data_IF_135186953581
#
_entry.id   IF_135186953581
#
_cell.length_a   1.000
_cell.length_b   1.000
_cell.length_c   1.000
_cell.angle_alpha   90.00
_cell.angle_beta   90.00
_cell.angle_gamma   90.00
#
_symmetry.space_group_name_H-M   'P 1'
#
loop_
_entity.id
_entity.type
_entity.pdbx_description
1 polymer ?
#
# COMPACT_ATOMS: atom_id res chain seq x y z
N UNK A 1 21.96 -31.03 31.27
CA UNK A 1 21.76 -31.79 29.74
C UNK A 1 20.04 -30.63 29.55
N UNK A 2 19.82 -29.88 28.72
CA UNK A 2 20.67 -29.16 27.80
C UNK A 2 19.81 -27.38 27.79
N UNK A 3 21.13 -26.95 27.97
CA UNK A 3 20.29 -25.14 28.17
C UNK A 3 20.19 -24.62 26.24
N UNK A 4 19.24 -24.68 26.18
CA UNK A 4 18.26 -23.61 25.18
C UNK A 4 19.39 -21.89 24.57
N UNK A 5 19.83 -21.82 23.76
CA UNK A 5 20.35 -19.80 23.72
C UNK A 5 19.25 -19.28 22.98
N UNK A 6 19.56 -17.82 23.53
CA UNK A 6 19.65 -16.65 23.11
C UNK A 6 18.02 -16.52 22.42
N UNK A 7 17.57 -14.55 22.86
CA UNK A 7 17.75 -14.21 21.71
C UNK A 7 17.80 -12.80 22.89
N UNK A 8 18.79 -11.91 22.17
CA UNK A 8 18.74 -10.05 22.76
C UNK A 8 17.42 -9.43 22.20
N UNK A 9 17.16 -8.69 23.31
CA UNK A 9 15.78 -7.70 22.64
C UNK A 9 16.58 -6.64 21.63
N UNK A 10 15.39 -6.79 20.48
CA UNK A 10 15.75 -6.14 19.16
C UNK A 10 15.52 -4.23 19.53
N UNK A 11 14.63 -4.05 20.22
CA UNK A 11 14.73 -2.72 20.33
C UNK A 11 15.88 -1.86 20.89
N UNK A 12 17.13 -1.87 21.64
CA UNK A 12 18.36 -1.25 21.15
C UNK A 12 18.92 -1.13 20.15
N UNK A 13 18.94 -2.15 18.75
CA UNK A 13 19.71 -1.92 18.35
C UNK A 13 19.66 -1.07 16.86
N UNK A 14 18.48 -0.97 16.84
CA UNK A 14 17.47 -0.13 15.53
C UNK A 14 18.54 1.24 16.08
N UNK A 15 18.23 1.96 16.61
CA UNK A 15 18.14 3.04 17.55
C UNK A 15 19.92 3.61 17.36
N UNK A 16 20.87 2.71 17.89
CA UNK A 16 22.16 2.58 17.90
C UNK A 16 22.60 2.54 16.17
N UNK A 17 21.94 1.83 15.01
CA UNK A 17 22.66 1.68 13.84
C UNK A 17 22.21 3.10 13.02
N UNK A 18 20.71 3.44 13.17
CA UNK A 18 20.20 4.95 13.03
C UNK A 18 21.22 5.86 13.25
N UNK A 19 21.93 6.02 14.53
CA UNK A 19 22.56 6.95 14.82
C UNK A 19 23.70 6.78 14.44
N UNK A 20 24.09 5.52 14.18
CA UNK A 20 25.85 5.22 13.54
C UNK A 20 25.85 5.29 12.05
N UNK A 21 24.81 5.27 11.64
CA UNK A 21 24.68 6.19 10.00
C UNK A 21 24.80 7.88 9.65
N UNK A 22 24.20 8.40 10.43
CA UNK A 22 24.42 9.88 10.86
C UNK A 22 25.63 10.32 10.95
N UNK A 23 26.08 9.22 12.21
CA UNK A 23 27.66 9.89 12.21
C UNK A 23 28.93 9.34 11.25
N UNK A 24 28.68 8.37 10.40
CA UNK A 24 29.63 7.95 9.35
C UNK A 24 29.38 8.52 8.11
N UNK A 25 28.01 9.66 7.56
CA UNK A 25 28.21 10.85 6.80
C UNK A 25 28.51 12.40 7.35
N UNK A 26 28.95 12.40 8.43
CA UNK A 26 29.94 13.33 8.80
C UNK A 26 31.42 13.39 8.44
N UNK A 27 31.64 12.50 7.90
CA UNK A 27 33.14 12.51 7.66
C UNK A 27 33.38 12.72 5.72
N UNK A 28 31.81 12.91 5.26
CA UNK A 28 31.45 13.60 3.95
C UNK A 28 31.55 14.98 3.74
N UNK A 29 31.26 15.63 4.82
CA UNK A 29 31.02 17.27 4.23
C UNK A 29 31.84 18.00 5.09
N UNK A 30 33.07 17.45 5.48
CA UNK A 30 34.05 19.05 6.12
C UNK A 30 34.35 19.91 4.91
N UNK A 31 33.63 20.27 3.75
CA UNK A 31 34.49 21.17 2.74
C UNK A 31 33.22 22.63 3.28
N UNK A 32 33.72 23.42 3.75
CA UNK A 32 32.96 24.99 4.08
C UNK A 32 33.38 25.33 2.73
N UNK A 33 32.30 25.90 1.88
CA UNK A 33 32.58 26.87 0.91
C UNK A 33 32.88 28.38 1.67
N UNK A 34 33.67 28.93 1.90
CA UNK A 34 34.40 29.80 2.94
C UNK A 34 33.92 31.58 1.68
N UNK A 35 34.46 31.05 0.54
CA UNK A 35 34.33 32.06 -0.12
C UNK A 35 33.52 31.82 -1.51
N UNK A 36 31.90 31.85 -1.19
CA UNK A 36 31.18 31.39 -2.61
C UNK A 36 30.72 32.89 -3.14
N UNK A 37 30.66 33.14 -4.60
CA UNK A 37 30.53 34.24 -4.99
C UNK A 37 29.15 35.21 -4.29
N UNK A 38 29.47 36.27 -4.86
CA UNK A 38 27.72 37.11 -4.55
C UNK A 38 26.57 36.63 -4.90
N UNK A 39 26.66 36.12 -6.25
CA UNK A 39 25.42 35.38 -6.86
C UNK A 39 25.21 34.60 -6.13
N UNK A 40 25.69 33.38 -5.70
CA UNK A 40 25.47 32.31 -4.83
C UNK A 40 24.97 32.83 -3.81
N UNK A 41 26.15 34.12 -3.14
CA UNK A 41 25.18 34.26 -1.28
C UNK A 41 23.78 34.92 -1.54
N UNK A 42 23.37 35.38 -2.64
CA UNK A 42 21.85 35.91 -3.14
C UNK A 42 21.43 34.80 -2.96
N UNK A 43 21.06 33.59 -4.08
CA UNK A 43 20.67 32.52 -4.24
C UNK A 43 20.22 31.62 -3.36
N UNK A 44 21.83 31.30 -2.18
CA UNK A 44 20.99 30.45 -0.85
C UNK A 44 20.23 31.49 0.02
N UNK A 45 20.43 32.95 0.06
CA UNK A 45 19.90 33.57 1.23
C UNK A 45 18.24 33.48 0.42
N UNK A 46 17.94 33.67 -0.90
CA UNK A 46 16.69 33.58 -1.35
C UNK A 46 15.53 31.87 -0.85
N UNK A 47 16.61 31.17 -1.58
CA UNK A 47 16.48 29.67 -0.69
C UNK A 47 16.23 29.66 0.58
N UNK A 48 16.53 30.01 1.35
CA UNK A 48 16.65 30.30 2.79
C UNK A 48 15.40 30.64 3.28
N UNK A 49 14.90 31.60 2.64
CA UNK A 49 13.74 32.63 2.75
C UNK A 49 12.05 32.00 1.97
N UNK A 50 12.60 31.66 1.00
CA UNK A 50 11.33 30.87 0.38
C UNK A 50 11.30 29.48 1.57
N UNK A 51 12.44 28.79 2.02
CA UNK A 51 12.32 27.50 3.18
C UNK A 51 11.22 28.11 4.12
N UNK A 52 12.49 29.36 4.48
CA UNK A 52 10.82 29.74 5.95
C UNK A 52 9.56 30.33 5.58
N UNK A 53 9.16 30.78 4.35
CA UNK A 53 7.59 30.70 3.98
C UNK A 53 7.22 29.53 3.52
N UNK A 54 7.70 28.94 2.90
CA UNK A 54 7.21 27.43 2.77
C UNK A 54 6.37 26.64 3.90
N UNK A 55 7.68 26.80 5.24
CA UNK A 55 6.91 26.10 6.25
C UNK A 55 6.45 27.16 6.85
N UNK A 56 6.35 28.07 6.94
CA UNK A 56 5.31 29.13 7.69
C UNK A 56 4.31 29.39 7.07
N UNK A 57 3.61 28.83 5.69
CA UNK A 57 2.45 29.07 5.24
C UNK A 57 2.49 27.83 4.19
N UNK A 58 2.72 26.48 3.96
CA UNK A 58 2.70 25.12 4.13
C UNK A 58 2.70 25.18 2.33
N UNK A 59 2.68 23.87 1.58
CA UNK A 59 2.89 24.06 0.51
C UNK A 59 1.28 22.79 -0.07
N UNK A 60 1.10 23.56 -1.20
CA UNK A 60 0.27 22.84 -2.45
C UNK A 60 0.86 21.83 -3.08
N UNK A 61 0.31 20.47 -3.44
CA UNK A 61 1.04 19.85 -4.61
C UNK A 61 0.07 19.27 -5.50
N UNK A 62 -0.15 19.50 -6.64
CA UNK A 62 -0.81 18.77 -7.82
C UNK A 62 0.25 17.48 -8.31
N UNK A 63 -0.75 16.47 -8.50
CA UNK A 63 0.30 15.41 -9.09
C UNK A 63 -0.79 15.03 -10.24
N UNK A 64 -0.51 14.29 -10.95
CA UNK A 64 -0.73 13.24 -12.30
C UNK A 64 0.39 12.12 -12.20
N UNK A 65 -0.22 11.13 -12.27
CA UNK A 65 0.20 9.94 -12.98
C UNK A 65 -0.56 8.91 -14.00
N UNK A 66 0.87 8.53 -14.53
CA UNK A 66 -0.13 7.57 -15.58
C UNK A 66 1.27 6.13 -15.90
N UNK A 67 0.14 5.16 -16.30
CA UNK A 67 0.21 3.52 -15.93
C UNK A 67 -0.30 3.12 -17.34
N UNK A 68 0.01 2.03 -17.45
CA UNK A 68 -0.85 1.13 -18.55
C UNK A 68 -2.27 0.75 -18.31
N UNK A 69 -2.76 0.47 -16.90
CA UNK A 69 -4.43 0.03 -16.47
C UNK A 69 -4.77 1.48 -15.48
N UNK A 70 -3.62 2.35 -15.67
CA UNK A 70 -3.68 3.58 -14.13
C UNK A 70 -3.33 4.57 -14.79
N UNK A 71 -4.73 5.82 -14.63
CA UNK A 71 -4.76 7.30 -14.51
C UNK A 71 -4.90 7.99 -13.02
N UNK A 72 -4.27 8.68 -12.62
CA UNK A 72 -4.55 8.99 -10.99
C UNK A 72 -3.94 10.58 -11.63
N UNK A 73 -5.17 11.38 -10.86
CA UNK A 73 -4.77 12.63 -10.66
C UNK A 73 -5.06 13.44 -9.35
N UNK A 74 -4.28 14.23 -8.28
CA UNK A 74 -4.11 14.47 -7.21
C UNK A 74 -4.00 15.74 -6.60
N UNK A 75 -4.00 16.33 -5.52
CA UNK A 75 -4.18 17.38 -5.09
C UNK A 75 -4.17 17.18 -3.35
N UNK A 76 -2.92 17.54 -3.21
CA UNK A 76 -3.17 17.59 -1.74
C UNK A 76 -1.52 19.03 -0.88
N UNK A 77 -2.58 18.95 0.26
CA UNK A 77 -1.37 20.32 1.10
C UNK A 77 -0.84 19.62 2.39
N UNK A 78 0.19 20.29 2.18
CA UNK A 78 0.99 20.52 3.91
C UNK A 78 1.08 21.27 4.49
N UNK A 79 0.05 21.35 5.66
CA UNK A 79 0.00 22.78 6.53
C UNK A 79 0.06 22.77 7.43
N UNK A 80 1.24 24.29 8.00
CA UNK A 80 1.96 23.71 9.51
C UNK A 80 0.55 24.53 10.73
N UNK A 81 0.41 23.43 10.95
CA UNK A 81 -0.29 23.27 12.52
C UNK A 81 0.40 24.07 13.58
N UNK A 82 1.62 23.33 13.89
CA UNK A 82 2.58 24.19 15.20
C UNK A 82 4.06 23.89 14.32
N UNK A 83 4.59 25.09 14.31
CA UNK A 83 6.25 24.82 14.13
C UNK A 83 7.11 25.66 14.90
N UNK A 84 8.35 25.19 15.28
CA UNK A 84 9.61 25.26 15.75
C UNK A 84 10.63 25.26 14.84
N UNK A 85 11.37 26.09 15.51
CA UNK A 85 13.09 25.98 14.93
C UNK A 85 13.58 24.27 14.72
N UNK A 86 13.42 23.28 15.24
CA UNK A 86 13.34 21.97 14.69
C UNK A 86 12.56 20.59 14.90
N UNK A 87 10.99 21.84 14.79
CA UNK A 87 9.93 20.36 14.85
C UNK A 87 8.79 21.01 14.00
N UNK A 88 7.81 20.46 13.22
CA UNK A 88 6.67 20.93 12.69
C UNK A 88 5.82 19.63 12.92
N UNK A 89 4.13 19.91 13.43
CA UNK A 89 3.13 19.35 13.54
C UNK A 89 2.77 19.77 11.89
N UNK A 90 2.14 18.99 11.13
CA UNK A 90 1.42 19.48 9.61
C UNK A 90 0.29 18.03 9.26
N UNK A 91 -0.57 19.35 8.83
CA UNK A 91 -1.94 18.73 8.44
C UNK A 91 -1.51 18.17 7.12
N UNK A 92 -2.16 16.87 6.78
CA UNK A 92 -1.68 16.63 5.13
C UNK A 92 -3.09 16.15 5.03
N UNK A 93 -4.38 17.01 4.11
CA UNK A 93 -5.07 16.52 3.50
C UNK A 93 -5.21 16.39 2.26
N UNK A 94 -5.81 15.43 2.00
CA UNK A 94 -5.54 14.98 0.38
C UNK A 94 -6.70 14.28 -0.62
N UNK A 95 -6.52 14.40 -1.91
CA UNK A 95 -7.43 13.93 -2.73
C UNK A 95 -7.24 13.33 -3.64
N UNK A 96 -7.65 12.15 -4.60
CA UNK A 96 -7.45 11.73 -5.85
C UNK A 96 -8.76 11.56 -6.80
N UNK A 97 -8.72 11.58 -7.64
CA UNK A 97 -9.52 11.06 -8.65
C UNK A 97 -8.79 9.92 -9.42
N UNK A 98 -9.06 8.37 -9.37
CA UNK A 98 -8.68 7.85 -10.21
C UNK A 98 -9.16 7.63 -11.72
N UNK A 99 -9.05 6.64 -12.40
CA UNK A 99 -9.78 6.27 -13.31
C UNK A 99 -11.31 5.51 -13.24
N UNK A 100 -12.46 5.20 -13.82
CA UNK A 100 -13.31 5.01 -13.31
C UNK A 100 -14.45 6.06 -11.98
N UNK A 101 -14.24 7.27 -12.46
CA UNK A 101 -15.05 7.98 -11.48
C UNK A 101 -14.43 7.36 -10.45
N UNK A 102 -13.88 6.80 -9.60
CA UNK A 102 -12.94 6.48 -8.44
C UNK A 102 -12.57 7.48 -7.28
N UNK A 103 -13.02 8.00 -6.41
CA UNK A 103 -12.32 9.11 -5.31
C UNK A 103 -12.14 8.27 -4.62
N UNK A 104 -10.50 9.03 -3.73
CA UNK A 104 -9.83 8.84 -2.72
C UNK A 104 -9.87 10.09 -2.48
N UNK A 105 -10.09 10.35 -0.65
CA UNK A 105 -9.89 11.47 0.10
C UNK A 105 -9.17 10.59 2.08
N UNK A 106 -7.79 11.94 1.90
CA UNK A 106 -7.14 11.10 3.03
C UNK A 106 -6.77 12.83 3.79
N UNK A 107 -6.66 12.38 4.90
CA UNK A 107 -6.23 13.07 6.00
C UNK A 107 -5.30 12.69 6.77
N UNK A 108 -4.57 13.44 7.45
CA UNK A 108 -3.59 12.81 7.61
C UNK A 108 -2.56 13.92 8.76
N UNK A 109 -2.05 13.84 9.69
CA UNK A 109 -0.77 14.68 10.89
C UNK A 109 0.34 14.08 10.54
N UNK A 110 1.11 14.78 10.41
CA UNK A 110 2.26 14.30 9.91
C UNK A 110 3.44 15.58 11.32
N UNK A 111 4.58 14.61 11.89
CA UNK A 111 5.24 15.33 13.19
C UNK A 111 6.41 15.10 12.39
N UNK A 112 7.49 16.19 12.23
CA UNK A 112 8.84 16.32 11.68
C UNK A 112 9.65 16.99 12.67
N UNK A 113 10.38 16.35 12.62
CA UNK A 113 11.77 16.54 13.81
C UNK A 113 13.06 16.80 13.22
N UNK A 114 13.50 18.29 12.91
CA UNK A 114 15.15 18.18 12.52
C UNK A 114 16.04 18.17 13.36
N UNK A 115 17.42 17.27 13.32
CA UNK A 115 18.66 17.41 14.10
C UNK A 115 19.16 18.54 14.11
N UNK A 116 19.60 18.53 15.16
CA UNK A 116 20.14 19.66 15.69
C UNK A 116 21.27 20.09 14.59
N UNK A 117 21.85 19.47 14.00
CA UNK A 117 22.66 19.80 12.73
C UNK A 117 22.17 20.14 11.74
N UNK A 118 20.99 19.87 11.23
CA UNK A 118 20.31 20.38 10.04
C UNK A 118 20.35 19.26 8.83
N UNK A 119 20.99 17.90 9.79
CA UNK A 119 21.51 17.47 8.26
C UNK A 119 20.42 16.23 7.96
N UNK A 120 19.56 15.88 9.14
CA UNK A 120 18.25 14.81 8.98
C UNK A 120 17.47 15.31 9.43
N UNK A 121 16.01 14.79 8.71
CA UNK A 121 14.78 14.82 9.29
C UNK A 121 14.34 13.37 9.45
N UNK A 122 13.29 13.14 11.30
CA UNK A 122 12.74 12.19 11.33
C UNK A 122 11.72 12.34 11.36
N UNK A 123 10.44 11.77 10.74
CA UNK A 123 9.15 11.76 10.78
C UNK A 123 8.43 10.70 11.24
N UNK A 124 7.07 10.88 12.00
CA UNK A 124 6.02 10.41 12.11
C UNK A 124 4.72 10.89 11.43
N UNK A 125 4.04 9.92 10.80
CA UNK A 125 2.93 10.56 9.87
C UNK A 125 1.90 9.13 10.43
N UNK A 126 0.22 9.77 10.18
CA UNK A 126 -0.31 8.86 10.47
C UNK A 126 -1.58 9.53 9.60
N UNK A 127 -2.80 8.73 8.85
CA UNK A 127 -3.41 8.99 8.29
C UNK A 127 -4.91 8.13 8.37
N UNK A 128 -5.98 8.71 8.12
CA UNK A 128 -6.77 7.95 7.62
C UNK A 128 -7.63 8.51 6.17
N UNK A 129 -7.49 7.47 5.43
CA UNK A 129 -7.89 7.17 4.06
C UNK A 129 -9.61 6.86 3.96
N UNK A 130 -10.27 7.39 2.82
CA UNK A 130 -11.45 6.76 2.34
C UNK A 130 -12.05 6.83 0.88
N UNK A 131 -11.24 5.76 0.18
CA UNK A 131 -11.96 5.54 -1.32
C UNK A 131 -13.57 5.50 -1.08
N UNK A 132 -13.75 5.77 -2.39
CA UNK A 132 -15.53 6.12 -2.85
C UNK A 132 -15.09 5.40 -3.87
N UNK A 133 -15.52 3.70 -3.67
CA UNK A 133 -15.96 2.90 -5.29
C UNK A 133 -17.06 3.17 -6.17
N UNK A 134 -17.02 2.94 -7.38
CA UNK A 134 -17.71 3.21 -8.34
C UNK A 134 -18.87 2.31 -7.82
N UNK A 135 -18.68 1.07 -6.97
CA UNK A 135 -19.58 0.30 -6.82
C UNK A 135 -20.66 0.66 -5.52
N UNK A 136 -20.75 1.94 -5.36
CA UNK A 136 -21.46 2.75 -4.37
C UNK A 136 -21.19 2.46 -2.81
N UNK A 137 -19.69 1.62 -2.85
CA UNK A 137 -19.43 1.54 -1.54
C UNK A 137 -18.14 2.02 -1.32
N UNK A 138 -17.88 1.94 0.64
CA UNK A 138 -16.96 3.03 0.75
C UNK A 138 -16.00 2.27 1.51
N UNK A 139 -14.91 2.21 1.41
CA UNK A 139 -13.81 1.43 2.06
C UNK A 139 -12.58 2.53 2.72
N UNK A 140 -12.77 1.77 3.87
CA UNK A 140 -11.98 2.65 4.96
C UNK A 140 -10.74 2.12 5.75
N UNK A 141 -9.53 3.45 5.40
CA UNK A 141 -8.41 2.69 6.55
C UNK A 141 -7.76 3.37 6.94
N UNK A 142 -6.60 3.05 7.78
CA UNK A 142 -5.98 3.96 9.13
C UNK A 142 -4.96 3.64 8.77
N UNK A 143 -3.55 4.35 8.84
CA UNK A 143 -2.35 4.34 8.54
C UNK A 143 -1.30 4.98 9.05
N UNK A 144 -0.61 4.37 9.62
CA UNK A 144 0.95 4.98 10.14
C UNK A 144 2.63 4.92 9.48
N UNK A 145 3.03 5.34 9.59
CA UNK A 145 4.21 5.57 8.58
C UNK A 145 5.33 6.69 9.56
N UNK A 146 6.45 5.72 9.06
CA UNK A 146 7.98 6.11 9.93
C UNK A 146 8.50 7.13 8.75
N UNK A 147 9.25 7.96 8.86
CA UNK A 147 9.94 8.85 7.82
C UNK A 147 11.78 8.99 8.55
N UNK A 148 12.53 8.78 7.53
CA UNK A 148 14.14 8.92 7.94
C UNK A 148 14.63 10.04 6.48
N UNK A 149 14.39 11.22 6.57
CA UNK A 149 15.20 12.01 5.66
C UNK A 149 16.21 13.00 6.02
N UNK A 150 16.92 12.72 4.81
CA UNK A 150 18.46 13.33 4.84
C UNK A 150 18.94 14.05 3.78
N UNK A 151 20.16 14.79 3.21
CA UNK A 151 20.57 15.32 2.20
C UNK A 151 21.01 14.12 1.01
N UNK A 152 21.10 12.59 1.49
CA UNK A 152 21.95 11.38 0.54
C UNK A 152 21.13 10.53 0.31
N UNK A 153 20.13 9.89 1.94
CA UNK A 153 19.45 8.14 2.11
C UNK A 153 18.60 8.94 2.57
N UNK A 154 17.63 8.92 2.21
CA UNK A 154 15.96 8.81 2.67
C UNK A 154 15.45 7.21 2.72
N UNK A 155 14.91 7.00 3.95
CA UNK A 155 13.96 5.43 4.66
C UNK A 155 13.14 5.89 5.11
N UNK A 156 11.87 5.27 4.51
CA UNK A 156 10.28 5.20 4.53
C UNK A 156 9.45 3.91 4.91
N UNK A 157 9.05 3.96 6.28
CA UNK A 157 8.11 2.72 6.51
C UNK A 157 6.82 3.24 6.89
N UNK A 158 5.30 2.29 5.92
CA UNK A 158 4.31 2.90 6.00
C UNK A 158 3.64 1.76 6.40
N UNK A 159 2.52 1.67 6.98
CA UNK A 159 1.71 0.44 7.68
C UNK A 159 0.02 1.02 7.16
N UNK A 160 -1.04 0.02 6.21
CA UNK A 160 -2.42 0.45 6.35
C UNK A 160 -3.14 -0.65 6.74
N UNK A 161 -3.71 -0.35 7.83
CA UNK A 161 -5.02 -1.15 8.65
C UNK A 161 -6.30 -0.99 8.30
N UNK A 162 -7.32 -1.42 7.43
CA UNK A 162 -8.34 -1.41 6.86
C UNK A 162 -9.06 -1.51 8.02
N UNK A 163 -9.76 -0.65 8.19
CA UNK A 163 -10.94 -0.17 9.49
C UNK A 163 -12.54 -1.09 8.85
N UNK A 164 -12.95 -0.54 7.73
CA UNK A 164 -13.78 -1.74 6.88
C UNK A 164 -13.64 -2.70 5.92
N UNK A 165 -14.72 -3.33 6.99
CA UNK A 165 -14.40 -5.02 6.53
C UNK A 165 -15.18 -5.12 4.65
N UNK A 166 -15.21 -6.35 4.31
CA UNK A 166 -15.90 -6.44 3.27
C UNK A 166 -17.41 -6.01 2.97
N UNK A 167 -17.17 -5.42 1.47
CA UNK A 167 -18.20 -4.79 1.03
C UNK A 167 -19.07 -5.85 -0.38
N UNK A 168 -20.38 -5.41 -0.38
CA UNK A 168 -20.11 -6.63 -1.66
C UNK A 168 -20.51 -5.88 -3.11
N UNK A 169 -20.10 -6.42 -3.97
CA UNK A 169 -20.37 -5.81 -5.10
C UNK A 169 -21.94 -6.27 -5.67
N UNK A 170 -22.98 -6.02 -5.19
CA UNK A 170 -24.15 -6.79 -5.51
C UNK A 170 -24.14 -8.33 -6.33
N UNK A 171 -25.01 -8.63 -6.99
CA UNK A 171 -25.16 -9.73 -7.90
C UNK A 171 -24.79 -9.46 -9.34
N UNK A 172 -23.52 -10.03 -9.86
CA UNK A 172 -23.00 -9.88 -11.33
C UNK A 172 -23.49 -11.35 -11.91
N UNK A 173 -22.95 -11.56 -13.22
CA UNK A 173 -22.48 -12.20 -13.86
C UNK A 173 -21.19 -12.23 -14.64
N UNK A 174 -20.20 -13.74 -13.96
CA UNK A 174 -19.01 -14.21 -14.27
C UNK A 174 -19.14 -15.73 -15.44
N UNK A 175 -18.29 -15.32 -16.21
CA UNK A 175 -17.64 -16.47 -17.35
C UNK A 175 -17.27 -17.83 -16.48
N UNK A 176 -18.11 -18.98 -16.35
CA UNK A 176 -17.21 -19.48 -16.08
C UNK A 176 -17.57 -20.98 -16.60
N UNK A 177 -16.08 -21.55 -17.25
CA UNK A 177 -15.82 -22.64 -18.39
C UNK A 177 -16.70 -22.20 -19.45
N UNK A 178 -16.87 -20.95 -19.90
CA UNK A 178 -17.47 -20.17 -20.75
C UNK A 178 -19.08 -19.91 -20.94
N UNK A 179 -19.25 -20.29 -19.70
CA UNK A 179 -21.22 -19.70 -19.43
C UNK A 179 -21.36 -18.67 -18.46
N UNK A 180 -22.28 -18.08 -19.27
CA UNK A 180 -22.13 -17.35 -17.69
C UNK A 180 -22.92 -17.76 -16.44
N UNK A 181 -22.63 -17.57 -15.77
CA UNK A 181 -22.89 -17.58 -13.73
C UNK A 181 -23.62 -16.59 -12.98
N UNK A 182 -24.58 -16.83 -12.11
CA UNK A 182 -24.83 -15.89 -11.59
C UNK A 182 -23.25 -16.04 -10.25
N UNK A 183 -22.66 -14.62 -10.19
CA UNK A 183 -21.61 -14.69 -9.17
C UNK A 183 -21.94 -13.04 -8.39
N UNK A 184 -21.52 -12.76 -7.02
CA UNK A 184 -21.40 -11.84 -6.00
C UNK A 184 -19.81 -11.47 -5.97
N UNK A 185 -19.67 -10.19 -6.36
CA UNK A 185 -18.01 -9.89 -6.30
C UNK A 185 -18.04 -9.23 -4.56
N UNK A 186 -17.15 -9.52 -3.93
CA UNK A 186 -16.48 -8.82 -2.83
C UNK A 186 -15.31 -7.89 -2.79
N UNK A 187 -15.72 -6.58 -2.38
CA UNK A 187 -14.30 -5.27 -2.92
C UNK A 187 -14.40 -5.61 -0.96
N UNK A 188 -12.90 -5.50 -0.86
CA UNK A 188 -12.33 -4.90 0.66
C UNK A 188 -11.14 -4.49 0.17
N UNK A 189 -10.78 -3.79 1.79
CA UNK A 189 -9.16 -2.83 1.64
C UNK A 189 -8.40 -4.12 2.11
N UNK A 190 -7.52 -3.80 1.65
CA UNK A 190 -5.98 -4.86 2.02
C UNK A 190 -5.27 -4.38 3.37
N UNK A 191 -4.63 -5.42 4.29
CA UNK A 191 -4.19 -4.92 5.52
C UNK A 191 -2.43 -5.23 4.47
N UNK A 192 -1.56 -4.33 5.20
CA UNK A 192 -0.09 -4.16 4.55
C UNK A 192 1.09 -3.49 5.13
N UNK A 193 1.86 -3.57 4.28
CA UNK A 193 2.99 -2.46 4.76
C UNK A 193 3.91 -2.39 3.59
N UNK A 194 4.06 -1.22 3.81
CA UNK A 194 5.47 -0.21 2.09
C UNK A 194 6.98 -0.16 3.28
N UNK A 195 8.04 -0.39 2.61
CA UNK A 195 9.13 -0.25 2.91
C UNK A 195 9.82 0.32 1.65
N UNK A 196 10.30 1.71 1.62
CA UNK A 196 11.35 1.80 0.67
C UNK A 196 12.73 2.83 1.43
N UNK A 197 13.87 2.72 0.41
CA UNK A 197 15.35 3.16 0.95
C UNK A 197 15.61 3.80 -0.35
N UNK A 198 16.03 4.76 -0.35
CA UNK A 198 16.60 5.23 -1.52
C UNK A 198 17.94 6.38 -1.16
N UNK A 199 18.23 6.44 -2.56
CA UNK A 199 19.81 7.51 -2.53
C UNK A 199 19.71 8.63 -3.63
N UNK A 200 19.52 9.60 -3.32
CA UNK A 200 20.54 10.76 -4.42
C UNK A 200 21.95 10.62 -4.61
N UNK A 201 21.76 10.57 -5.68
CA UNK A 201 22.66 10.48 -6.78
C UNK A 201 24.01 11.64 -6.66
N UNK A 202 25.14 11.28 -5.70
CA UNK A 202 25.97 12.54 -6.26
C UNK A 202 26.53 12.92 -7.28
N UNK A 203 27.19 14.22 -7.82
CA UNK A 203 26.95 14.93 -8.67
C UNK A 203 26.14 15.32 -10.03
N UNK A 204 24.60 14.52 -9.92
CA UNK A 204 23.82 15.21 -10.31
C UNK A 204 22.74 15.71 -9.72
N UNK A 205 22.73 15.89 -8.20
CA UNK A 205 22.35 16.42 -7.36
C UNK A 205 22.48 18.20 -7.40
N UNK A 206 23.76 18.85 -9.03
CA UNK A 206 24.24 20.08 -8.66
C UNK A 206 23.67 21.07 -10.06
N UNK A 207 22.84 19.73 -10.98
CA UNK A 207 22.08 20.04 -12.15
C UNK A 207 20.51 19.74 -12.39
N UNK A 208 20.57 18.34 -11.62
CA UNK A 208 19.46 17.78 -12.32
C UNK A 208 19.04 16.53 -10.94
N UNK A 209 18.65 17.35 -9.36
CA UNK A 209 19.07 16.43 -8.51
C UNK A 209 18.14 14.82 -8.87
N UNK A 210 18.88 14.02 -8.54
CA UNK A 210 17.39 12.82 -9.36
C UNK A 210 18.27 11.65 -8.05
N UNK A 211 16.82 11.05 -7.57
CA UNK A 211 17.29 9.83 -6.27
C UNK A 211 16.40 8.70 -7.30
N UNK A 212 17.37 7.92 -6.58
CA UNK A 212 17.43 6.40 -6.56
C UNK A 212 16.50 5.47 -6.01
N UNK A 213 15.18 4.78 -5.77
CA UNK A 213 14.70 4.08 -4.39
C UNK A 213 14.44 3.02 -4.81
N UNK A 214 14.37 1.62 -3.68
CA UNK A 214 13.98 0.37 -4.35
C UNK A 214 13.26 0.32 -2.83
N UNK A 215 12.01 -0.26 -2.76
CA UNK A 215 11.28 -1.08 -1.93
C UNK A 215 11.16 -2.52 -1.68
N UNK A 216 9.91 -2.61 -0.46
CA UNK A 216 9.31 -3.80 -1.14
C UNK A 216 8.11 -3.72 -0.42
N UNK A 217 6.92 -4.43 -1.12
CA UNK A 217 5.45 -4.42 -0.18
C UNK A 217 4.83 -5.44 0.00
N UNK A 218 3.89 -5.53 1.09
CA UNK A 218 2.76 -6.77 1.32
C UNK A 218 1.97 -6.51 1.85
N UNK A 219 0.98 -6.72 1.25
CA UNK A 219 -0.44 -6.78 1.09
C UNK A 219 -1.43 -8.25 1.29
N UNK A 220 -2.10 -7.94 2.26
CA UNK A 220 -2.75 -9.45 2.66
C UNK A 220 -4.20 -9.22 2.43
N UNK A 221 -5.41 -10.11 1.68
CA UNK A 221 -6.21 -10.17 1.95
C UNK A 221 -6.82 -10.92 2.52
N UNK A 222 -7.80 -11.00 3.62
CA UNK A 222 -8.81 -11.38 4.26
C UNK A 222 -9.64 -12.57 3.62
N UNK A 223 -10.17 -11.98 2.56
CA UNK A 223 -11.02 -12.84 1.57
C UNK A 223 -10.49 -14.07 1.12
N UNK A 224 -9.55 -13.90 -0.03
CA UNK A 224 -8.63 -14.84 -0.67
C UNK A 224 -7.15 -15.33 -0.06
N UNK A 225 -7.10 -16.30 -0.95
CA UNK A 225 -5.40 -16.45 -0.81
C UNK A 225 -4.63 -15.76 -1.85
N UNK A 226 -5.01 -14.57 -2.89
CA UNK A 226 -4.57 -13.36 -3.72
C UNK A 226 -3.54 -12.34 -3.14
N UNK A 227 -2.73 -12.85 -1.97
CA UNK A 227 -1.98 -11.82 -1.27
C UNK A 227 -1.23 -11.24 -2.94
N UNK A 228 -0.96 -9.87 -2.30
CA UNK A 228 -0.05 -9.15 -2.78
C UNK A 228 1.23 -8.55 -2.30
N UNK A 229 2.48 -9.17 -3.03
CA UNK A 229 4.09 -8.64 -2.47
C UNK A 229 4.97 -8.61 -4.00
N UNK A 230 5.79 -7.50 -3.52
CA UNK A 230 6.99 -7.52 -4.55
C UNK A 230 8.04 -6.66 -4.65
N UNK A 231 8.40 -6.43 -4.80
CA UNK A 231 9.93 -5.51 -5.07
C UNK A 231 9.46 -4.77 -5.91
N UNK A 232 9.32 -3.01 -5.72
CA UNK A 232 9.28 -1.68 -6.31
C UNK A 232 10.86 -1.21 -6.58
N UNK A 233 10.76 -0.03 -7.62
CA UNK A 233 11.60 0.29 -8.13
C UNK A 233 11.59 1.89 -8.46
N UNK A 234 12.21 2.87 -7.41
CA UNK A 234 11.65 4.50 -8.50
C UNK A 234 12.45 5.03 -8.05
N UNK A 235 12.49 5.90 -9.69
CA UNK A 235 13.45 6.88 -10.18
C UNK A 235 12.86 8.33 -9.45
N UNK A 236 13.47 9.09 -9.02
CA UNK A 236 12.71 11.04 -8.74
C UNK A 236 13.53 11.84 -9.15
N UNK A 237 13.09 12.61 -10.10
CA UNK A 237 14.00 13.98 -10.75
C UNK A 237 13.09 15.16 -10.40
N UNK A 238 13.84 16.12 -9.90
CA UNK A 238 13.25 17.64 -9.73
C UNK A 238 14.34 18.39 -10.74
N UNK A 239 13.57 18.67 -12.28
CA UNK A 239 14.00 19.79 -12.84
C UNK A 239 14.78 21.23 -11.88
N UNK A 240 13.27 21.24 -11.11
CA UNK A 240 13.12 22.89 -10.29
C UNK A 240 12.94 22.47 -8.93
N UNK A 241 12.62 23.33 -8.17
CA UNK A 241 11.88 23.13 -6.74
C UNK A 241 10.63 23.23 -6.62
N UNK A 242 9.92 23.13 -7.89
CA UNK A 242 8.48 23.61 -8.21
C UNK A 242 8.44 22.47 -8.52
N UNK A 243 8.65 21.19 -9.20
CA UNK A 243 8.17 19.95 -10.34
C UNK A 243 8.94 19.18 -10.02
N UNK A 244 8.05 18.02 -9.48
CA UNK A 244 9.40 16.46 -9.42
C UNK A 244 8.48 15.93 -10.71
N UNK A 245 9.47 14.97 -11.56
CA UNK A 245 9.06 13.70 -12.26
C UNK A 245 9.81 12.34 -11.17
N UNK A 246 9.02 11.46 -11.76
CA UNK A 246 9.13 10.54 -11.06
C UNK A 246 8.75 9.47 -11.95
N UNK A 247 9.48 8.15 -12.06
CA UNK A 247 9.09 6.82 -12.81
C UNK A 247 9.58 5.79 -11.74
N UNK A 248 7.99 5.05 -11.54
CA UNK A 248 7.49 3.78 -10.60
C UNK A 248 7.69 2.48 -11.75
N UNK A 249 8.42 1.46 -10.68
CA UNK A 249 8.26 0.33 -11.51
C UNK A 249 7.99 -0.64 -10.18
N UNK A 250 6.92 -2.03 -10.58
CA UNK A 250 6.88 -3.33 -9.84
C UNK A 250 6.43 -4.36 -10.05
N UNK A 251 7.30 -4.97 -9.28
CA UNK A 251 7.43 -6.49 -9.94
C UNK A 251 5.59 -6.54 -10.18
N UNK A 252 4.77 -6.42 -9.47
CA UNK A 252 3.96 -7.07 -9.11
C UNK A 252 2.43 -5.96 -9.65
N UNK A 253 2.18 -6.29 -10.85
CA UNK A 253 0.76 -5.49 -10.91
C UNK A 253 -0.57 -4.84 -10.39
N UNK A 254 -1.07 -5.87 -9.76
CA UNK A 254 -1.80 -5.98 -8.85
C UNK A 254 -1.68 -4.76 -7.47
N UNK A 255 -0.45 -4.29 -7.17
CA UNK A 255 0.07 -3.41 -6.51
C UNK A 255 -1.02 -1.97 -6.78
N UNK A 256 -0.24 -1.41 -7.99
CA UNK A 256 -1.02 -0.41 -9.06
C UNK A 256 -1.38 -0.35 -9.99
N UNK A 257 -2.11 -1.83 -10.01
CA UNK A 257 -2.83 -1.81 -11.39
C UNK A 257 -1.86 -1.84 -13.13
N UNK A 258 -0.77 -1.63 -12.50
CA UNK A 258 0.27 -1.02 -13.62
C UNK A 258 1.87 -1.53 -13.23
N UNK A 259 2.96 -2.21 -13.78
CA UNK A 259 3.90 -2.68 -13.60
C UNK A 259 4.54 -1.21 -13.48
N UNK A 260 4.67 -0.49 -14.41
CA UNK A 260 5.31 1.30 -14.43
C UNK A 260 4.22 2.38 -14.46
N UNK A 261 4.66 3.43 -13.61
CA UNK A 261 3.89 4.40 -13.71
C UNK A 261 4.91 5.27 -13.78
N UNK A 262 4.66 6.47 -14.31
CA UNK A 262 5.28 7.71 -14.33
C UNK A 262 4.51 8.93 -14.02
N UNK A 263 4.72 9.64 -13.28
CA UNK A 263 4.60 10.69 -12.46
C UNK A 263 5.10 12.49 -12.36
N UNK A 264 3.86 13.39 -12.42
CA UNK A 264 4.60 14.48 -12.80
C UNK A 264 3.59 15.28 -11.32
N UNK A 265 4.73 15.84 -10.38
CA UNK A 265 4.14 16.71 -9.37
C UNK A 265 4.71 17.97 -9.53
N UNK A 266 3.35 19.01 -9.09
CA UNK A 266 3.51 20.81 -9.15
C UNK A 266 3.86 21.00 -8.11
N UNK A 267 4.62 21.89 -7.15
CA UNK A 267 4.42 21.92 -6.16
C UNK A 267 4.57 23.84 -5.88
N UNK A 268 3.09 23.65 -5.63
CA UNK A 268 2.24 25.49 -5.49
C UNK A 268 2.94 26.07 -3.92
N UNK A 269 3.86 26.89 -3.70
CA UNK A 269 3.80 27.46 -2.21
C UNK A 269 2.30 27.96 -1.71
N UNK A 270 1.78 27.59 -0.50
CA UNK A 270 -0.04 28.65 -0.41
C UNK A 270 0.25 30.22 0.00
N UNK A 271 1.54 30.76 0.07
CA UNK A 271 1.66 32.26 0.45
C UNK A 271 1.26 32.70 -1.28
N UNK A 272 1.04 32.07 -2.54
CA UNK A 272 1.01 32.24 -3.87
C UNK A 272 0.38 33.95 -4.16
N UNK A 273 -0.78 34.02 -3.53
CA UNK A 273 -1.36 35.34 -3.71
C UNK A 273 -0.05 36.50 -2.89
N UNK A 274 0.62 36.31 -2.44
CA UNK A 274 1.50 37.47 -2.21
C UNK A 274 2.61 37.68 -3.28
N UNK A 275 2.73 36.85 -4.77
CA UNK A 275 3.30 36.69 -6.22
C UNK A 275 3.65 35.35 -6.12
N UNK A 276 3.48 34.84 -7.18
CA UNK A 276 4.20 33.16 -7.67
C UNK A 276 5.70 32.88 -7.81
N UNK A 277 6.74 33.42 -6.46
CA UNK A 277 7.74 33.51 -6.56
C UNK A 277 8.26 31.92 -6.92
N UNK A 278 7.46 31.92 -8.07
CA UNK A 278 8.57 30.37 -9.15
C UNK A 278 10.07 30.56 -8.92
N UNK A 279 10.66 29.42 -8.31
CA UNK A 279 12.07 30.03 -8.00
C UNK A 279 12.73 29.62 -9.97
N UNK A 280 12.81 30.81 -10.65
CA UNK A 280 13.24 30.50 -12.08
C UNK A 280 14.30 30.63 -12.78
N UNK A 281 15.15 31.11 -11.54
CA UNK A 281 16.93 30.77 -11.46
C UNK A 281 17.44 29.46 -11.03
N UNK A 282 16.79 28.34 -11.73
CA UNK A 282 17.30 27.02 -11.80
C UNK A 282 17.56 26.71 -10.44
N UNK A 283 17.27 27.23 -9.24
CA UNK A 283 17.49 27.32 -7.80
C UNK A 283 17.86 25.85 -7.60
N UNK A 284 19.29 25.63 -7.13
CA UNK A 284 20.09 24.47 -6.59
C UNK A 284 18.61 23.42 -5.30
N UNK A 285 18.57 22.36 -5.38
CA UNK A 285 17.88 21.42 -4.30
C UNK A 285 17.46 22.58 -3.43
N UNK A 286 16.23 22.41 -3.17
CA UNK A 286 15.33 22.89 -1.92
C UNK A 286 16.42 22.62 -0.96
N UNK A 287 16.91 23.52 0.09
CA UNK A 287 17.45 23.77 0.93
C UNK A 287 16.92 22.99 1.85
N UNK A 288 17.98 21.71 2.29
CA UNK A 288 17.28 21.04 3.24
C UNK A 288 16.32 21.12 4.00
N UNK A 289 16.14 21.88 4.99
CA UNK A 289 15.14 22.18 6.21
C UNK A 289 13.99 22.34 5.31
N UNK A 290 14.16 22.64 3.83
CA UNK A 290 12.25 22.71 2.81
C UNK A 290 11.95 21.39 2.77
N UNK A 291 12.60 20.56 2.74
CA UNK A 291 12.03 18.99 3.25
C UNK A 291 11.07 18.63 4.00
N UNK A 292 10.92 19.40 5.56
CA UNK A 292 9.79 19.32 6.04
C UNK A 292 8.48 19.32 5.84
N UNK A 293 8.60 20.41 4.76
CA UNK A 293 6.91 20.03 4.10
C UNK A 293 6.71 19.66 2.81
N UNK A 294 7.83 18.68 2.47
CA UNK A 294 7.53 17.38 1.13
C UNK A 294 6.22 16.79 1.76
N UNK A 295 5.11 16.53 0.67
CA UNK A 295 4.34 15.49 0.88
C UNK A 295 5.17 14.18 1.56
N UNK A 296 4.06 13.77 2.10
CA UNK A 296 4.44 12.06 2.75
C UNK A 296 4.73 11.00 1.58
N UNK A 297 5.97 10.39 2.07
CA UNK A 297 5.48 9.80 0.61
C UNK A 297 5.13 8.11 1.16
N UNK A 298 3.81 7.04 0.88
CA UNK A 298 3.20 6.24 0.74
C UNK A 298 2.09 6.26 0.00
N UNK A 299 1.82 4.56 -0.36
CA UNK A 299 1.09 4.79 -1.15
C UNK A 299 -0.57 4.72 -0.04
N UNK A 300 -1.34 5.51 -0.68
CA UNK A 300 -2.73 5.44 0.29
C UNK A 300 -4.07 5.37 -0.76
N UNK A 301 -3.54 4.44 -1.65
CA UNK A 301 -4.58 3.95 -2.54
C UNK A 301 -5.02 2.85 -1.43
N UNK A 302 -6.20 2.56 -1.44
CA UNK A 302 -7.17 1.96 -0.76
C UNK A 302 -6.98 0.63 -1.47
N UNK A 303 -6.72 -0.44 -1.66
CA UNK A 303 -6.22 -1.29 -2.17
C UNK A 303 -7.60 -2.30 -1.92
N UNK A 304 -8.18 -2.63 -3.08
CA UNK A 304 -9.02 -3.10 -3.84
C UNK A 304 -8.79 -4.62 -4.23
N UNK A 305 -9.73 -6.05 -3.47
CA UNK A 305 -9.21 -6.63 -4.18
C UNK A 305 -11.28 -7.40 -4.69
N UNK A 306 -10.99 -7.36 -5.89
CA UNK A 306 -12.36 -7.65 -6.28
C UNK A 306 -12.33 -9.66 -6.40
N UNK A 307 -12.79 -9.85 -5.14
CA UNK A 307 -13.36 -11.54 -5.58
C UNK A 307 -14.16 -11.61 -6.58
N UNK A 308 -13.38 -12.63 -7.46
CA UNK A 308 -14.33 -13.33 -8.37
C UNK A 308 -14.90 -14.44 -7.54
N UNK A 309 -16.28 -15.19 -7.41
CA UNK A 309 -16.31 -16.11 -6.33
C UNK A 309 -15.67 -17.56 -6.93
N UNK A 310 -15.50 -18.07 -5.99
CA UNK A 310 -14.74 -19.38 -6.22
C UNK A 310 -15.47 -20.15 -6.72
N UNK A 311 -15.39 -21.23 -7.80
CA UNK A 311 -16.19 -22.41 -8.60
C UNK A 311 -17.41 -22.84 -7.46
N UNK A 312 -18.27 -23.00 -7.14
CA UNK A 312 -19.49 -23.53 -6.29
C UNK A 312 -18.56 -24.61 -6.09
N UNK A 313 -18.08 -25.04 -4.84
CA UNK A 313 -17.26 -26.00 -4.45
C UNK A 313 -17.64 -27.45 -5.09
N UNK A 314 -17.00 -27.76 -6.27
CA UNK A 314 -17.42 -29.04 -7.04
C UNK A 314 -18.54 -29.71 -6.13
N UNK A 315 -19.79 -29.67 -6.42
CA UNK A 315 -20.91 -30.10 -6.20
C UNK A 315 -21.08 -31.57 -5.52
N UNK A 316 -20.66 -31.77 -3.94
CA UNK A 316 -20.05 -33.27 -3.12
C UNK A 316 -20.78 -34.41 -4.30
N UNK A 317 -19.93 -34.94 -5.31
CA UNK A 317 -20.08 -35.77 -5.83
C UNK A 317 -21.78 -36.08 -5.60
N UNK A 318 -22.66 -35.51 -6.35
CA UNK A 318 -23.80 -35.74 -6.21
C UNK A 318 -24.66 -37.47 -5.56
N UNK A 319 -25.08 -36.88 -4.19
CA UNK A 319 -24.85 -38.97 -3.97
C UNK A 319 -25.63 -38.99 -4.48
N UNK A 320 -24.82 -40.35 -5.32
CA UNK A 320 -25.23 -41.57 -6.24
C UNK A 320 -26.69 -41.86 -5.74
N UNK A 321 -27.41 -41.63 -7.08
CA UNK A 321 -29.32 -41.95 -6.65
C UNK A 321 -29.12 -43.08 -5.59
N UNK A 322 -29.52 -42.89 -4.73
CA UNK A 322 -29.83 -43.76 -3.95
C UNK A 322 -30.93 -45.25 -4.94
N UNK A 323 -30.00 -46.11 -4.92
CA UNK A 323 -31.07 -47.41 -6.05
C UNK A 323 -32.53 -47.24 -4.63
N UNK A 324 -33.78 -47.13 -4.97
CA UNK A 324 -34.71 -47.33 -4.60
C UNK A 324 -34.82 -48.94 -4.78
N UNK A 325 -34.93 -49.19 -3.03
CA UNK A 325 -34.61 -50.36 -2.41
C UNK A 325 -35.19 -51.40 -3.46
N UNK A 326 -34.77 -52.15 -4.10
CA UNK A 326 -35.47 -53.04 -4.73
C UNK A 326 -36.21 -53.92 -3.70
N UNK A 327 -37.68 -53.78 -4.28
CA UNK A 327 -38.74 -54.48 -3.20
C UNK A 327 -38.26 -55.99 -3.03
N UNK A 328 -37.78 -56.20 -1.93
CA UNK A 328 -37.48 -57.90 -2.11
C UNK A 328 -38.35 -58.57 -2.15
N UNK A 329 -38.05 -59.28 -3.34
CA UNK A 329 -39.01 -60.83 -3.67
C UNK A 329 -39.26 -61.22 -2.57
N UNK A 330 -41.16 -61.17 -2.59
CA UNK A 330 -41.70 -62.41 -1.52
C UNK A 330 -40.99 -63.82 -1.52
N UNK A 331 -40.44 -63.63 -0.38
CA UNK A 331 -39.80 -65.21 0.12
C UNK A 331 -41.18 -66.40 0.07
N UNK A 332 -40.87 -66.87 -0.47
CA UNK A 332 -41.93 -68.21 -0.52
C UNK A 332 -42.33 -68.48 1.03
N UNK A 333 -43.30 -68.75 1.05
CA UNK A 333 -44.38 -69.62 2.06
C UNK A 333 -43.80 -71.07 2.53
N UNK A 334 -43.14 -71.41 3.22
CA UNK A 334 -43.14 -72.54 3.25
C UNK A 334 -43.71 -73.20 4.43
N UNK A 335 -44.73 -74.00 4.21
CA UNK A 335 -45.50 -74.76 5.56
C UNK A 335 -45.16 -76.26 4.95
N UNK A 336 -44.84 -76.76 6.92
CA UNK A 336 -44.24 -77.87 6.79
C UNK A 336 -45.45 -78.61 7.71
N UNK A 337 -45.87 -80.02 7.07
CA UNK A 337 -47.37 -80.82 7.01
C UNK A 337 -46.11 -82.10 7.77
N UNK A 338 -47.31 -82.91 8.96
CA UNK A 338 -46.98 -84.19 9.01
C UNK A 338 -47.87 -85.22 8.03
N UNK A 339 -47.26 -86.25 7.73
CA UNK A 339 -48.30 -87.35 6.85
C UNK A 339 -47.61 -88.79 7.57
N UNK A 340 -48.39 -89.73 7.36
CA UNK A 340 -47.69 -91.15 7.84
C UNK A 340 -47.05 -91.66 6.14
N UNK A 341 -46.21 -92.84 6.43
CA UNK A 341 -45.39 -92.99 5.37
C UNK A 341 -46.60 -94.15 4.65
N UNK A 342 -46.03 -95.28 4.00
CA UNK A 342 -46.53 -96.35 3.47
C UNK A 342 -46.49 -97.24 4.29
N UNK A 343 -45.49 -97.41 5.33
CA UNK A 343 -45.57 -98.23 6.80
C UNK A 343 -46.23 -97.45 7.76
N UNK A 344 -46.87 -96.75 8.12
CA UNK A 344 -47.27 -95.92 8.98
C UNK A 344 -46.57 -95.31 9.74
N UNK A 345 -44.95 -95.00 9.74
CA UNK A 345 -44.24 -93.80 10.30
C UNK A 345 -44.71 -92.46 9.87
N UNK A 346 -44.38 -91.42 11.29
CA UNK A 346 -44.72 -90.40 10.71
C UNK A 346 -43.34 -89.60 9.93
N UNK A 347 -43.80 -89.02 8.50
CA UNK A 347 -42.96 -87.95 8.11
C UNK A 347 -43.31 -86.75 7.94
N UNK A 348 -42.28 -85.65 7.87
CA UNK A 348 -42.69 -84.65 7.85
C UNK A 348 -42.31 -83.56 6.42
N UNK A 349 -43.51 -83.32 5.51
CA UNK A 349 -43.23 -82.71 4.02
C UNK A 349 -43.38 -81.54 3.67
N UNK A 350 -42.22 -80.81 3.40
CA UNK A 350 -42.35 -78.95 3.26
C UNK A 350 -42.70 -78.80 1.73
N UNK A 351 -43.68 -77.79 1.83
CA UNK A 351 -43.78 -77.34 0.11
C UNK A 351 -44.37 -75.88 0.48
N UNK A 352 -43.70 -74.89 -0.37
CA UNK A 352 -43.29 -73.57 -0.37
C UNK A 352 -43.85 -72.81 -1.75
N UNK A 353 -44.73 -72.43 -1.03
CA UNK A 353 -45.42 -71.33 -2.99
C UNK A 353 -44.74 -70.07 -2.81
#
# INVERSE_FOLDING_TARGET
>A
MNRTPKLPSATCAATFLLLAQCALLRAADSATPTNAPPAVAVANAEAEQVARDATAFGRLTLGASFGDELDVYGAEAMLPLVESERAALLLNPRGLLLEDDEQEIGLGLVLRRLSSEKTCILGFNAFYDARLADSDNTLEQVGAGLELLSRWVDARVNYAWPISGEKSLGPGVCPFNGSPIPCSGIEEAMEGFDAELGVWLPYLDRHLPTGVFAGYYRFESDVTDDDVDGMKVRVEMRPCANVTLDAEWFEDSGYRDSETVVGVRVHVPLDFWNGLKFERDGGRLPSFPTRITEPVQRDFRVRKLITRPAAPAAAAPAARPVKRPIRPKPEPVCRTYSALDENGDVIFVTVCE
#
